data_IF_745141967390
#
_entry.id   IF_745141967390
#
_cell.length_a   1.000
_cell.length_b   1.000
_cell.length_c   1.000
_cell.angle_alpha   90.00
_cell.angle_beta   90.00
_cell.angle_gamma   90.00
#
_symmetry.space_group_name_H-M   'P 1'
#
loop_
_entity.id
_entity.type
_entity.pdbx_description
1 polymer ?
#
# COMPACT_ATOMS: atom_id res chain seq x y z
N UNK A 1 -16.77 -8.32 67.10
CA UNK A 1 -15.72 -7.63 66.68
C UNK A 1 -16.13 -7.75 65.04
N UNK A 2 -16.02 -6.76 64.58
CA UNK A 2 -16.91 -6.17 63.50
C UNK A 2 -16.09 -6.50 62.10
N UNK A 3 -16.41 -7.24 60.82
CA UNK A 3 -15.41 -7.32 60.07
C UNK A 3 -15.97 -6.07 58.85
N UNK A 4 -14.63 -5.28 58.82
CA UNK A 4 -14.88 -4.26 58.04
C UNK A 4 -13.97 -4.25 56.90
N UNK A 5 -14.19 -5.41 56.10
CA UNK A 5 -13.40 -5.09 54.63
C UNK A 5 -14.43 -6.07 53.64
N UNK A 6 -15.60 -5.37 53.23
CA UNK A 6 -16.33 -5.99 52.17
C UNK A 6 -16.46 -4.88 51.26
N UNK A 7 -15.05 -5.21 50.14
CA UNK A 7 -15.09 -4.37 48.94
C UNK A 7 -16.16 -4.52 48.11
N UNK A 8 -17.34 -3.90 47.79
CA UNK A 8 -18.13 -3.52 46.84
C UNK A 8 -17.49 -4.13 45.67
N UNK A 9 -18.06 -4.97 45.17
CA UNK A 9 -17.63 -5.48 43.66
C UNK A 9 -17.76 -4.91 42.78
N UNK A 10 -16.64 -4.68 41.50
CA UNK A 10 -16.81 -3.14 40.54
C UNK A 10 -18.36 -3.25 39.95
N UNK A 11 -18.83 -2.42 39.31
CA UNK A 11 -20.03 -2.49 39.20
C UNK A 11 -19.61 -2.81 37.31
N UNK A 12 -20.40 -3.41 36.83
CA UNK A 12 -20.11 -3.67 35.07
C UNK A 12 -20.17 -2.85 34.60
N UNK A 13 -19.46 -1.89 33.87
CA UNK A 13 -19.69 -0.64 33.28
C UNK A 13 -19.87 -1.71 31.53
N UNK A 14 -21.08 -1.66 31.69
CA UNK A 14 -21.41 -1.97 29.84
C UNK A 14 -20.86 -1.24 29.03
N UNK A 15 -20.16 -2.11 28.23
CA UNK A 15 -19.64 -1.15 26.83
C UNK A 15 -20.29 0.01 26.09
N UNK A 16 -20.34 1.13 25.83
CA UNK A 16 -20.73 2.09 25.06
C UNK A 16 -21.87 1.12 23.96
N UNK A 17 -23.18 1.33 24.19
CA UNK A 17 -23.69 0.67 22.78
C UNK A 17 -23.68 1.61 21.88
N UNK A 18 -22.16 1.76 20.71
CA UNK A 18 -22.38 2.63 19.38
C UNK A 18 -23.63 2.87 19.01
N UNK A 19 -24.51 3.65 18.81
CA UNK A 19 -25.50 3.52 18.29
C UNK A 19 -25.50 4.97 17.39
N UNK A 20 -24.26 4.41 16.77
CA UNK A 20 -24.23 6.01 15.36
C UNK A 20 -24.59 4.98 14.44
N UNK A 21 -25.67 4.18 14.06
CA UNK A 21 -26.00 3.75 13.04
C UNK A 21 -25.02 4.32 12.05
N UNK A 22 -24.08 4.33 11.30
CA UNK A 22 -23.93 5.15 9.94
C UNK A 22 -24.56 4.39 8.98
N UNK A 23 -25.71 5.68 8.65
CA UNK A 23 -26.73 5.28 7.26
C UNK A 23 -25.65 4.34 6.45
N UNK A 24 -25.87 3.53 6.14
CA UNK A 24 -25.04 2.62 4.93
C UNK A 24 -25.81 3.23 3.79
N UNK A 25 -25.16 4.74 3.03
CA UNK A 25 -25.15 5.44 1.96
C UNK A 25 -25.06 4.62 1.02
N UNK A 26 -26.57 3.70 0.55
CA UNK A 26 -25.93 2.80 -0.44
C UNK A 26 -25.42 3.48 -1.54
N UNK A 27 -24.57 3.45 -2.29
CA UNK A 27 -24.03 3.98 -3.55
C UNK A 27 -25.01 3.67 -4.35
N UNK A 28 -25.46 4.51 -5.27
CA UNK A 28 -25.89 4.31 -6.51
C UNK A 28 -24.62 3.00 -7.42
N UNK A 29 -23.38 3.27 -7.40
CA UNK A 29 -22.43 2.98 -8.43
C UNK A 29 -21.88 1.82 -7.44
N UNK A 30 -22.19 1.57 -6.67
CA UNK A 30 -21.10 0.14 -6.13
C UNK A 30 -20.99 -0.96 -6.71
N UNK A 31 -21.97 -1.23 -7.43
CA UNK A 31 -21.95 -2.54 -8.64
C UNK A 31 -21.37 -1.86 -10.00
N UNK A 32 -20.94 -0.61 -10.14
CA UNK A 32 -20.07 -0.62 -11.80
C UNK A 32 -18.82 -0.92 -11.61
N UNK A 33 -18.81 -1.63 -12.80
CA UNK A 33 -17.68 -1.74 -12.87
C UNK A 33 -16.51 -1.40 -12.96
N UNK A 34 -15.52 -1.80 -12.54
CA UNK A 34 -14.06 -0.89 -12.21
C UNK A 34 -13.16 -0.21 -14.14
N UNK A 35 -13.32 0.93 -14.08
CA UNK A 35 -12.81 1.59 -15.61
C UNK A 35 -11.45 1.83 -15.61
N UNK A 36 -11.08 1.35 -16.54
CA UNK A 36 -9.44 1.36 -16.74
C UNK A 36 -9.28 2.10 -18.24
N UNK A 37 -8.11 3.06 -18.06
CA UNK A 37 -7.80 3.94 -19.38
C UNK A 37 -6.40 3.70 -19.47
N UNK A 38 -6.15 3.20 -20.31
CA UNK A 38 -4.76 2.95 -20.87
C UNK A 38 -4.21 4.22 -21.72
N UNK A 39 -3.28 5.31 -21.74
CA UNK A 39 -2.49 5.88 -22.36
C UNK A 39 -1.60 4.94 -23.06
N UNK A 40 -1.72 4.97 -24.24
CA UNK A 40 -0.49 4.82 -25.41
C UNK A 40 -0.49 6.06 -26.13
N UNK A 41 0.72 6.26 -27.44
CA UNK A 41 1.05 7.56 -27.92
C UNK A 41 0.32 8.04 -28.25
N UNK A 42 -1.04 6.61 -29.16
CA UNK A 42 -2.02 7.26 -30.31
C UNK A 42 -3.62 6.92 -29.88
N UNK A 43 -3.81 6.16 -28.48
CA UNK A 43 -5.20 5.75 -28.15
C UNK A 43 -5.55 6.07 -26.79
N UNK A 44 -6.76 6.68 -26.69
CA UNK A 44 -7.36 6.56 -24.96
C UNK A 44 -8.48 5.87 -25.08
N UNK A 45 -8.23 4.56 -24.69
CA UNK A 45 -9.59 3.69 -24.14
C UNK A 45 -9.77 3.52 -22.80
N UNK A 46 -11.09 3.92 -22.66
CA UNK A 46 -11.57 4.07 -20.78
C UNK A 46 -12.79 2.47 -20.87
N UNK A 47 -12.09 1.96 -19.63
CA UNK A 47 -13.11 0.66 -19.96
C UNK A 47 -13.40 0.69 -18.55
N UNK A 48 -14.35 -0.42 -18.26
CA UNK A 48 -14.87 -0.49 -16.69
C UNK A 48 -14.76 -1.97 -16.14
N UNK A 49 -13.75 -2.00 -15.27
CA UNK A 49 -13.54 -3.72 -14.88
C UNK A 49 -13.48 -4.05 -13.54
N UNK A 50 -14.27 -5.40 -13.14
CA UNK A 50 -13.52 -5.94 -12.07
C UNK A 50 -12.79 -6.13 -11.54
N UNK A 51 -11.83 -6.35 -10.14
CA UNK A 51 -11.14 -6.85 -9.71
C UNK A 51 -10.62 -7.86 -10.74
N UNK A 52 -11.30 -9.00 -10.73
CA UNK A 52 -11.25 -10.07 -11.24
C UNK A 52 -10.62 -9.91 -12.91
N UNK A 53 -11.07 -9.01 -13.50
CA UNK A 53 -10.60 -8.30 -14.83
C UNK A 53 -9.78 -7.59 -14.78
N UNK A 54 -8.96 -6.69 -13.97
CA UNK A 54 -7.90 -6.03 -13.72
C UNK A 54 -6.78 -6.73 -13.98
N UNK A 55 -6.61 -7.57 -13.92
CA UNK A 55 -5.43 -8.79 -14.79
C UNK A 55 -5.48 -8.95 -16.30
N UNK A 56 -6.78 -8.99 -16.62
CA UNK A 56 -7.17 -9.03 -18.38
C UNK A 56 -7.28 -8.12 -18.77
N UNK A 57 -7.31 -6.89 -18.37
CA UNK A 57 -6.74 -5.29 -18.83
C UNK A 57 -5.60 -4.96 -18.92
N UNK A 58 -4.57 -4.99 -17.73
CA UNK A 58 -2.97 -4.91 -17.83
C UNK A 58 -2.61 -5.81 -19.06
N UNK A 59 -1.69 -5.50 -19.54
CA UNK A 59 -1.06 -6.33 -20.73
C UNK A 59 -0.43 -7.71 -19.99
N UNK A 60 -0.12 -8.33 -20.78
CA UNK A 60 0.42 -9.56 -20.03
C UNK A 60 2.27 -9.22 -19.94
N UNK A 61 2.57 -7.83 -20.70
CA UNK A 61 3.74 -7.10 -20.15
C UNK A 61 3.77 -6.05 -20.55
N UNK A 62 4.28 -5.06 -19.64
CA UNK A 62 4.29 -3.97 -19.54
C UNK A 62 5.61 -3.51 -19.48
N UNK A 63 5.39 -2.41 -20.95
CA UNK A 63 6.52 -1.46 -22.17
C UNK A 63 7.30 -0.35 -21.26
N UNK A 64 8.28 0.00 -21.54
CA UNK A 64 9.07 0.94 -21.00
C UNK A 64 8.18 2.22 -21.48
N UNK A 65 7.33 3.38 -20.87
CA UNK A 65 7.24 4.61 -21.56
C UNK A 65 5.47 3.98 -21.59
N UNK A 66 5.04 2.89 -21.06
CA UNK A 66 3.34 2.90 -20.87
C UNK A 66 3.12 3.70 -19.67
N UNK A 67 1.82 4.11 -20.07
CA UNK A 67 1.01 4.48 -18.70
C UNK A 67 -0.09 3.56 -18.50
N UNK A 68 -0.90 3.70 -17.07
CA UNK A 68 -2.26 2.33 -17.29
C UNK A 68 -2.98 3.53 -16.22
N UNK A 69 -3.47 4.14 -16.78
CA UNK A 69 -4.75 5.10 -15.78
C UNK A 69 -5.97 4.42 -15.78
N UNK A 70 -6.30 4.00 -14.18
CA UNK A 70 -7.65 3.06 -13.90
C UNK A 70 -8.04 3.76 -13.05
N UNK A 71 -9.38 3.20 -12.80
CA UNK A 71 -10.79 3.82 -12.06
C UNK A 71 -11.75 3.41 -11.93
N UNK A 72 -11.82 2.98 -10.75
CA UNK A 72 -12.53 2.01 -9.73
C UNK A 72 -13.84 2.66 -8.73
N UNK A 73 -14.70 1.63 -9.09
CA UNK A 73 -15.50 2.31 -7.77
C UNK A 73 -15.69 1.93 -6.41
N UNK A 74 -14.27 1.43 -5.64
CA UNK A 74 -14.16 1.08 -4.48
C UNK A 74 -14.05 -0.65 -4.62
N UNK A 75 -13.66 -1.31 -5.87
CA UNK A 75 -13.55 -2.72 -5.73
C UNK A 75 -11.97 -2.91 -5.73
N UNK A 76 -11.25 -2.04 -6.03
CA UNK A 76 -9.56 -2.57 -6.12
C UNK A 76 -8.91 -1.82 -4.79
N UNK A 77 -8.00 -2.33 -4.79
CA UNK A 77 -6.88 -1.65 -3.37
C UNK A 77 -5.64 -1.65 -4.04
N UNK A 78 -4.85 -0.94 -3.51
CA UNK A 78 -3.34 -1.09 -4.00
C UNK A 78 -2.81 -2.02 -3.74
N UNK A 79 -2.98 -3.00 -2.98
CA UNK A 79 -2.45 -4.74 -3.16
C UNK A 79 -2.77 -5.42 -4.67
N UNK A 80 -3.54 -4.95 -5.23
CA UNK A 80 -4.43 -5.82 -6.21
C UNK A 80 -3.72 -5.64 -7.31
N UNK A 81 -3.11 -3.73 -7.58
CA UNK A 81 -2.08 -3.45 -8.51
C UNK A 81 -1.24 -4.00 -8.49
N UNK A 82 -0.56 -3.66 -7.13
CA UNK A 82 0.56 -4.64 -6.47
C UNK A 82 0.88 -6.29 -7.09
N UNK A 83 -0.52 -6.84 -6.93
CA UNK A 83 -0.19 -8.44 -7.53
C UNK A 83 -0.33 -8.48 -8.84
N UNK A 84 -0.88 -7.92 -9.56
CA UNK A 84 -0.75 -7.05 -11.24
C UNK A 84 0.60 -7.10 -11.65
N UNK A 85 1.51 -6.52 -10.94
CA UNK A 85 3.09 -6.07 -10.80
C UNK A 85 3.87 -7.61 -10.78
N UNK A 86 3.55 -7.87 -9.83
CA UNK A 86 4.23 -8.96 -9.77
C UNK A 86 4.13 -10.58 -10.02
N UNK A 87 2.92 -10.75 -10.90
CA UNK A 87 2.61 -11.63 -11.91
C UNK A 87 4.18 -11.58 -13.11
N UNK A 88 4.35 -10.48 -13.05
CA UNK A 88 5.19 -10.40 -14.15
C UNK A 88 6.09 -10.10 -13.64
N UNK A 89 6.83 -9.62 -12.83
CA UNK A 89 8.09 -9.52 -12.24
C UNK A 89 8.43 -9.70 -10.99
N UNK A 90 9.19 -10.15 -10.16
CA UNK A 90 9.46 -9.81 -8.94
C UNK A 90 10.36 -8.56 -9.04
N UNK A 91 10.65 -8.41 -7.59
CA UNK A 91 10.90 -6.76 -7.17
C UNK A 91 11.91 -6.86 -6.48
N UNK A 92 13.49 -6.15 -6.87
CA UNK A 92 14.40 -6.07 -5.79
C UNK A 92 14.54 -5.54 -4.88
N UNK A 93 13.73 -4.17 -5.18
CA UNK A 93 13.30 -3.15 -4.01
C UNK A 93 12.16 -2.59 -4.59
N UNK A 94 10.78 -2.26 -3.28
CA UNK A 94 9.80 -1.78 -3.31
C UNK A 94 9.55 -1.05 -2.27
N UNK A 95 9.91 0.12 -2.59
CA UNK A 95 9.27 1.65 -1.64
C UNK A 95 7.25 1.25 -1.61
N UNK A 96 6.98 1.63 -0.32
CA UNK A 96 5.85 2.11 -0.43
C UNK A 96 5.16 3.05 0.70
N UNK A 97 4.24 4.08 0.13
CA UNK A 97 3.42 4.99 1.08
C UNK A 97 2.27 4.81 1.07
N UNK A 98 1.43 4.99 2.33
CA UNK A 98 0.17 4.89 2.13
C UNK A 98 -0.03 5.55 3.51
N UNK A 99 -1.50 6.47 3.23
CA UNK A 99 -2.22 6.29 4.70
C UNK A 99 -2.55 5.35 5.69
N UNK A 100 -3.29 4.66 4.93
CA UNK A 100 -3.92 3.62 5.70
C UNK A 100 -3.47 2.10 5.13
N UNK A 101 -3.20 0.69 6.21
CA UNK A 101 -3.51 -0.24 5.86
C UNK A 101 -4.14 -1.73 6.25
N UNK A 102 -4.82 -2.82 6.34
CA UNK A 102 -5.42 -3.67 6.93
C UNK A 102 -4.29 -4.57 7.33
N UNK A 103 -5.13 -5.61 8.25
CA UNK A 103 -4.11 -6.82 8.55
C UNK A 103 -4.35 -7.79 7.46
N UNK A 104 -4.75 -8.01 7.03
CA UNK A 104 -5.06 -9.25 5.43
C UNK A 104 -4.01 -8.56 4.82
N UNK A 105 -4.07 -7.26 4.37
CA UNK A 105 -2.60 -6.55 3.25
C UNK A 105 -1.27 -7.10 4.32
N UNK A 106 -1.05 -7.35 5.50
CA UNK A 106 0.43 -7.51 6.08
C UNK A 106 0.50 -9.36 5.73
N UNK A 107 -0.61 -9.36 5.92
CA UNK A 107 -0.48 -10.90 5.79
C UNK A 107 -0.25 -11.44 4.24
N UNK A 108 -0.24 -10.69 3.13
CA UNK A 108 -0.30 -10.79 2.01
C UNK A 108 1.27 -10.03 1.33
N UNK A 109 1.57 -9.16 1.87
CA UNK A 109 3.23 -8.89 1.97
C UNK A 109 3.94 -9.57 2.32
N UNK A 110 3.71 -10.65 3.70
CA UNK A 110 4.14 -11.64 4.13
C UNK A 110 4.63 -12.51 3.28
N UNK A 111 3.90 -12.97 2.74
CA UNK A 111 3.42 -14.10 1.61
C UNK A 111 4.50 -13.87 0.29
N UNK A 112 4.20 -12.47 -0.24
CA UNK A 112 5.57 -12.04 -1.30
C UNK A 112 6.96 -11.71 -0.60
N UNK A 113 7.17 -11.38 0.27
CA UNK A 113 8.45 -11.23 0.90
C UNK A 113 9.06 -12.84 1.34
N UNK A 114 8.28 -13.95 1.91
CA UNK A 114 8.65 -15.22 2.13
C UNK A 114 9.08 -15.98 0.76
N UNK A 115 8.09 -15.84 -0.45
CA UNK A 115 8.66 -16.47 -1.24
C UNK A 115 9.51 -15.54 -2.35
N UNK A 116 10.33 -15.04 -2.15
CA UNK A 116 11.24 -13.90 -2.87
C UNK A 116 10.51 -13.29 -4.04
N UNK A 117 9.19 -12.82 -3.95
CA UNK A 117 8.43 -11.75 -4.93
C UNK A 117 8.97 -10.37 -4.72
N UNK A 118 9.21 -10.24 -3.47
CA UNK A 118 9.82 -8.54 -2.99
C UNK A 118 11.11 -8.84 -2.24
N UNK A 119 12.33 -8.97 -2.47
CA UNK A 119 13.15 -9.31 -2.16
C UNK A 119 13.75 -8.43 -0.80
N UNK A 120 13.36 -6.43 -1.20
CA UNK A 120 13.31 -5.70 -0.14
C UNK A 120 12.32 -5.04 -0.27
N UNK A 121 11.36 -4.38 1.21
CA UNK A 121 10.43 -3.83 1.17
C UNK A 121 10.58 -2.22 2.20
N UNK A 122 10.71 -1.03 1.72
CA UNK A 122 10.47 0.12 3.09
C UNK A 122 9.20 0.30 2.87
N UNK A 123 8.15 0.70 3.76
CA UNK A 123 7.02 1.26 3.90
C UNK A 123 6.95 2.31 4.75
N UNK A 124 5.89 3.71 4.37
CA UNK A 124 5.41 4.57 4.98
C UNK A 124 4.23 4.79 5.04
N UNK A 125 3.93 4.80 6.34
CA UNK A 125 2.99 4.81 6.75
C UNK A 125 2.44 5.83 7.27
N UNK A 126 1.11 6.48 7.64
CA UNK A 126 0.88 7.70 8.33
C UNK A 126 0.67 7.71 9.80
N UNK A 127 1.11 9.30 10.06
CA UNK A 127 1.28 9.52 11.93
C UNK A 127 0.09 9.10 12.85
N UNK A 128 -0.90 7.80 12.58
CA UNK A 128 -2.09 7.53 13.48
C UNK A 128 -1.65 6.52 13.42
N UNK A 129 -0.57 6.06 12.78
CA UNK A 129 -0.04 4.33 13.31
C UNK A 129 0.62 4.49 14.82
N UNK A 130 1.24 5.51 15.26
CA UNK A 130 2.07 5.73 16.01
C UNK A 130 1.01 5.45 17.46
N UNK A 131 0.13 6.06 17.34
CA UNK A 131 -1.20 5.94 18.85
C UNK A 131 -2.35 4.83 18.50
N UNK A 132 -2.82 4.86 16.83
CA UNK A 132 -4.00 4.18 17.15
C UNK A 132 -4.03 2.38 16.20
N UNK A 133 -3.04 2.75 15.52
CA UNK A 133 -2.50 1.50 14.88
C UNK A 133 -1.46 1.41 15.35
N UNK A 134 -1.55 0.78 16.60
CA UNK A 134 0.15 0.37 16.76
C UNK A 134 0.76 -0.53 16.74
N UNK A 135 -0.56 -1.42 16.24
CA UNK A 135 -0.43 -3.66 16.58
C UNK A 135 -0.41 -3.58 14.70
N UNK A 136 -0.97 -2.78 14.40
CA UNK A 136 -0.97 -2.87 12.93
C UNK A 136 0.82 -2.62 12.38
N UNK A 137 1.66 -1.32 12.84
CA UNK A 137 2.53 -1.12 12.68
C UNK A 137 3.87 -1.88 12.71
N UNK A 138 3.78 -2.56 14.24
CA UNK A 138 4.47 -3.74 14.71
C UNK A 138 4.34 -4.71 13.78
N UNK A 139 3.49 -5.42 13.10
CA UNK A 139 2.96 -6.65 12.49
C UNK A 139 3.77 -6.07 11.54
N UNK A 140 3.46 -5.19 10.88
CA UNK A 140 4.67 -5.17 9.72
C UNK A 140 5.83 -4.65 9.87
N UNK A 141 6.44 -4.03 10.65
CA UNK A 141 7.67 -4.03 11.23
C UNK A 141 8.47 -6.03 11.17
N UNK A 142 7.34 -6.23 12.11
CA UNK A 142 7.77 -7.80 12.19
C UNK A 142 7.87 -8.70 10.91
N UNK A 143 7.22 -8.09 9.85
CA UNK A 143 7.47 -8.88 8.15
C UNK A 143 8.79 -8.00 7.81
N UNK A 144 8.57 -6.99 7.50
CA UNK A 144 9.53 -6.13 7.10
C UNK A 144 11.06 -6.28 7.14
N UNK A 145 11.18 -6.13 8.74
CA UNK A 145 12.59 -5.99 8.92
C UNK A 145 13.61 -7.12 8.47
N UNK A 146 13.23 -8.32 8.83
CA UNK A 146 13.98 -9.74 8.32
C UNK A 146 14.45 -9.77 7.02
N UNK A 147 13.93 -8.48 5.94
CA UNK A 147 14.20 -8.91 4.87
C UNK A 147 15.07 -6.97 4.27
N UNK A 148 15.86 -7.05 5.33
CA UNK A 148 16.55 -5.69 5.32
C UNK A 148 15.62 -4.36 5.32
N UNK A 149 14.87 -4.37 4.80
CA UNK A 149 13.21 -3.11 4.74
C UNK A 149 12.86 -2.54 6.55
N UNK A 150 12.28 -1.74 6.10
CA UNK A 150 11.82 -0.52 7.09
C UNK A 150 10.87 0.42 7.04
N UNK A 151 10.29 0.66 8.06
CA UNK A 151 8.87 1.15 8.18
C UNK A 151 8.84 2.56 8.83
N UNK A 152 8.67 3.38 7.83
CA UNK A 152 8.49 4.82 8.15
C UNK A 152 7.12 5.31 8.98
N UNK A 153 7.29 6.28 9.55
CA UNK A 153 6.34 7.04 10.24
C UNK A 153 6.13 8.13 9.57
N UNK A 154 5.43 9.12 8.86
CA UNK A 154 5.37 9.73 8.49
C UNK A 154 3.66 11.25 8.30
N UNK A 155 3.89 12.22 8.32
CA UNK A 155 2.86 13.27 8.16
C UNK A 155 2.44 12.61 6.69
N UNK A 156 1.67 11.80 6.24
CA UNK A 156 1.39 11.88 5.27
C UNK A 156 0.17 11.47 5.10
N UNK A 157 -0.16 11.70 3.54
CA UNK A 157 -1.43 11.75 2.73
C UNK A 157 -1.76 10.54 1.56
N UNK A 158 0.01 10.85 0.52
CA UNK A 158 0.03 10.15 -0.37
C UNK A 158 0.23 8.68 -0.86
N UNK A 159 -0.36 7.91 -1.42
CA UNK A 159 -0.54 6.37 -1.85
C UNK A 159 0.54 6.25 -3.11
N UNK A 160 1.40 6.06 -2.63
CA UNK A 160 2.61 5.36 -3.83
C UNK A 160 3.45 4.23 -3.84
N UNK A 161 3.59 3.72 -4.57
CA UNK A 161 4.36 2.39 -4.96
C UNK A 161 5.31 2.66 -6.05
N UNK A 162 6.65 2.60 -5.77
CA UNK A 162 7.70 2.69 -6.73
C UNK A 162 8.69 1.60 -6.30
N UNK A 163 8.61 0.47 -7.32
CA UNK A 163 9.35 -0.90 -7.66
C UNK A 163 10.52 -0.86 -8.76
N UNK A 164 11.26 -1.29 -8.20
CA UNK A 164 12.57 -1.91 -9.21
C UNK A 164 12.85 -3.77 -9.47
N UNK A 165 12.92 -3.96 -10.53
CA UNK A 165 12.96 -5.36 -11.18
C UNK A 165 13.48 -5.47 -12.63
N UNK A 166 13.99 -6.81 -12.94
CA UNK A 166 15.04 -6.99 -13.63
C UNK A 166 14.53 -6.61 -14.87
N UNK A 167 13.35 -6.48 -15.09
CA UNK A 167 12.48 -6.20 -16.63
C UNK A 167 12.38 -4.78 -16.57
N UNK A 168 11.60 -3.96 -15.41
CA UNK A 168 11.09 -3.10 -15.62
C UNK A 168 10.73 -2.15 -14.52
N UNK A 169 10.84 -1.21 -14.04
CA UNK A 169 10.81 -0.42 -13.27
C UNK A 169 9.16 0.30 -13.07
N UNK A 170 8.90 0.68 -11.86
CA UNK A 170 7.43 1.48 -12.28
C UNK A 170 7.55 2.49 -10.95
N UNK A 171 6.49 3.26 -11.20
CA UNK A 171 5.53 3.79 -10.08
C UNK A 171 4.17 4.00 -10.38
N UNK A 172 3.40 3.60 -9.18
CA UNK A 172 1.87 3.28 -9.51
C UNK A 172 1.05 4.00 -8.13
N UNK A 173 0.92 5.62 -8.55
CA UNK A 173 0.02 6.45 -7.37
C UNK A 173 -1.29 6.85 -7.77
N UNK A 174 -2.09 7.15 -6.75
CA UNK A 174 -3.16 7.35 -6.77
C UNK A 174 -3.84 7.48 -5.67
N UNK A 175 -5.50 7.42 -5.08
CA UNK A 175 -6.16 7.72 -4.02
C UNK A 175 -6.30 6.88 -3.48
N UNK A 176 -6.25 5.56 -3.67
CA UNK A 176 -6.13 3.99 -3.49
C UNK A 176 -5.47 3.49 -2.56
N UNK A 177 -6.17 3.01 -0.88
CA UNK A 177 -4.84 2.97 0.01
C UNK A 177 -4.61 1.15 0.03
N UNK A 178 -3.91 1.26 0.98
CA UNK A 178 -4.00 -0.36 1.15
C UNK A 178 -5.00 -0.72 1.92
N UNK A 179 -6.25 -0.34 1.50
CA UNK A 179 -8.13 -1.04 1.99
C UNK A 179 -8.91 -0.90 1.09
N UNK A 180 -9.71 -1.85 1.58
CA UNK A 180 -10.82 -1.81 0.84
C UNK A 180 -11.76 -0.39 0.76
N UNK A 181 -11.89 0.82 0.10
CA UNK A 181 -12.53 1.64 0.38
C UNK A 181 -13.88 1.56 -0.83
N UNK A 182 -15.14 1.82 0.26
CA UNK A 182 -16.37 1.90 -1.20
C UNK A 182 -16.37 3.05 -1.78
N UNK A 183 -15.31 3.77 -1.74
CA UNK A 183 -15.69 5.29 -2.62
C UNK A 183 -14.84 5.09 -4.04
N UNK A 184 -14.75 6.14 -5.13
CA UNK A 184 -14.49 5.82 -5.79
C UNK A 184 -13.17 6.06 -6.17
N UNK A 185 -11.80 5.11 -6.75
CA UNK A 185 -10.71 5.65 -6.28
C UNK A 185 -9.95 5.58 -7.86
N UNK A 186 -8.55 6.07 -7.90
CA UNK A 186 -7.93 6.18 -9.26
C UNK A 186 -6.54 5.79 -8.93
N UNK A 187 -5.94 5.06 -10.24
CA UNK A 187 -4.50 4.72 -9.90
C UNK A 187 -3.83 5.04 -11.13
N UNK A 188 -2.60 5.67 -11.27
CA UNK A 188 -2.08 5.28 -12.40
C UNK A 188 -0.78 4.44 -12.09
N UNK A 189 -0.42 3.32 -12.98
CA UNK A 189 0.64 2.85 -13.88
C UNK A 189 1.49 2.99 -14.07
N UNK A 190 2.80 3.86 -14.14
CA UNK A 190 3.76 4.53 -15.18
C UNK A 190 5.19 3.48 -15.17
N UNK A 191 5.56 3.13 -16.31
CA UNK A 191 6.43 1.90 -16.48
C UNK A 191 8.02 3.06 -16.73
N UNK A 192 8.67 3.58 -16.22
CA UNK A 192 9.47 4.35 -16.32
C UNK A 192 10.53 4.47 -15.51
N UNK A 193 11.83 4.81 -15.72
CA UNK A 193 12.84 3.93 -14.71
C UNK A 193 13.11 5.38 -14.75
N UNK A 194 13.02 6.90 -15.02
CA UNK A 194 13.48 7.70 -14.92
C UNK A 194 12.55 8.11 -13.91
N UNK A 195 11.04 7.85 -13.71
CA UNK A 195 10.87 8.16 -13.02
C UNK A 195 10.42 7.77 -11.62
N UNK A 196 10.69 6.39 -11.86
CA UNK A 196 11.38 5.72 -10.70
C UNK A 196 12.08 6.26 -9.69
N UNK A 197 13.18 6.33 -10.54
CA UNK A 197 14.36 6.84 -9.60
C UNK A 197 13.93 7.77 -9.16
N UNK A 198 13.82 9.60 -9.75
CA UNK A 198 13.42 10.36 -9.16
C UNK A 198 12.40 10.35 -7.71
N UNK A 199 11.09 9.20 -7.75
CA UNK A 199 10.56 8.91 -6.65
C UNK A 199 11.52 8.59 -5.15
N UNK A 200 12.41 7.15 -5.67
CA UNK A 200 13.49 6.68 -4.93
C UNK A 200 14.61 7.91 -4.22
N UNK A 201 15.06 8.10 -5.48
CA UNK A 201 16.37 8.94 -4.88
C UNK A 201 16.52 10.01 -4.61
N UNK A 202 15.11 11.21 -5.27
CA UNK A 202 14.89 12.89 -4.40
C UNK A 202 13.86 12.49 -3.43
N UNK A 203 13.39 11.74 -3.86
CA UNK A 203 11.54 11.58 -2.44
C UNK A 203 12.20 10.29 -1.29
N UNK A 204 11.93 9.22 -1.52
CA UNK A 204 11.81 8.47 -0.46
C UNK A 204 13.26 8.50 0.31
N UNK A 205 14.55 8.53 -0.28
CA UNK A 205 15.87 8.31 0.17
C UNK A 205 16.17 9.81 1.08
N UNK A 206 15.45 10.59 0.69
CA UNK A 206 15.39 12.08 1.21
C UNK A 206 14.22 12.25 2.79
N UNK A 207 13.51 11.01 2.67
CA UNK A 207 12.61 11.20 4.09
C UNK A 207 12.98 11.01 5.47
N UNK A 208 12.56 12.02 6.31
CA UNK A 208 12.79 12.02 7.65
C UNK A 208 11.58 11.32 8.23
N UNK A 209 11.35 9.98 8.91
CA UNK A 209 10.72 9.73 9.48
C UNK A 209 10.61 9.76 10.74
N UNK A 210 9.51 10.29 11.63
CA UNK A 210 8.99 10.63 12.67
C UNK A 210 9.76 9.48 13.80
N UNK A 211 9.81 8.16 13.26
CA UNK A 211 11.07 7.35 14.19
C UNK A 211 12.29 6.92 13.52
N UNK A 212 12.99 7.66 13.03
CA UNK A 212 14.28 7.65 12.58
C UNK A 212 15.35 7.21 13.34
N UNK A 213 15.37 6.50 14.86
CA UNK A 213 15.98 6.25 15.90
C UNK A 213 15.57 5.04 15.54
N UNK A 214 14.04 4.42 14.88
CA UNK A 214 14.48 2.57 15.00
C UNK A 214 15.00 1.97 13.76
N UNK A 215 15.86 2.75 12.97
CA UNK A 215 16.68 2.24 11.36
C UNK A 215 17.93 3.10 11.12
N UNK A 216 18.61 2.15 10.89
CA UNK A 216 19.58 2.98 10.11
C UNK A 216 19.04 3.09 8.03
N UNK A 217 18.80 4.82 8.18
CA UNK A 217 18.18 5.30 6.92
C UNK A 217 18.90 5.60 5.86
N UNK A 218 20.20 4.74 5.89
CA UNK A 218 20.89 5.03 4.75
C UNK A 218 20.19 4.50 3.28
N UNK A 219 20.40 5.09 2.14
CA UNK A 219 19.33 5.06 0.71
C UNK A 219 20.18 3.34 0.88
N UNK A 220 19.37 2.97 0.42
CA UNK A 220 18.83 1.57 -0.48
C UNK A 220 19.73 1.30 -1.85
N UNK A 221 21.50 0.69 -2.17
CA UNK A 221 21.50 0.76 -2.98
C UNK A 221 21.15 -0.22 -4.19
N UNK A 222 20.79 -0.35 -5.12
CA UNK A 222 20.26 -1.03 -6.12
C UNK A 222 21.13 -1.90 -6.90
N UNK A 223 21.00 -3.38 -7.13
CA UNK A 223 22.64 -4.04 -7.11
C UNK A 223 23.14 -4.08 -8.69
N UNK A 224 21.91 -3.32 -9.42
CA UNK A 224 22.79 -2.95 -10.75
C UNK A 224 23.55 -1.31 -10.67
N UNK A 225 23.49 -0.72 -9.73
CA UNK A 225 23.95 0.62 -9.65
C UNK A 225 25.54 0.29 -8.61
N UNK A 226 25.89 -1.03 -8.20
CA UNK A 226 26.62 -1.45 -7.83
C UNK A 226 28.05 -2.10 -9.10
N UNK A 227 27.17 -2.24 -10.34
CA UNK A 227 28.23 -2.92 -10.79
C UNK A 227 29.06 -2.13 -11.80
N UNK A 228 28.71 -0.64 -11.21
CA UNK A 228 29.84 0.38 -12.03
C UNK A 228 30.99 0.82 -11.15
#
# INVERSE_FOLDING_TARGET
>A
MRNLFSNPAPASVAPPQNEGGREVIDDPNKDEPTKAHTLRPKQIERRAVAEIELENLLPWHFNRGDAYHLFSYGKIDSIAYLRAILKQQPLEYLACQTFYLSTSHIEQLQKWLTAGLINRLDFYVGEVFKYKYIDIYLALKHIITPSGGRVGILRNHAKIMVGFGERFDFVAEGSANFNVNPRSEQMCITIDEGLARFYKEDIFDNMKPLNIDEYNWQPYKLKRDEII
#
